data_IF_754523978074
#
_entry.id   IF_754523978074
#
_cell.length_a   1.000
_cell.length_b   1.000
_cell.length_c   1.000
_cell.angle_alpha   90.00
_cell.angle_beta   90.00
_cell.angle_gamma   90.00
#
_symmetry.space_group_name_H-M   'P 1'
#
loop_
_entity.id
_entity.type
_entity.pdbx_description
1 polymer ?
#
# COMPACT_ATOMS: atom_id res chain seq x y z
N UNK A 1 -11.83 -14.80 -19.36
CA UNK A 1 -11.37 -13.62 -18.20
C UNK A 1 -11.24 -14.01 -16.43
N UNK A 2 -10.50 -14.27 -16.01
CA UNK A 2 -9.85 -14.41 -14.88
C UNK A 2 -10.65 -13.56 -13.89
N UNK A 3 -10.67 -13.97 -12.40
CA UNK A 3 -11.24 -13.02 -11.25
C UNK A 3 -10.10 -11.85 -11.02
N UNK A 4 -9.06 -11.90 -11.53
CA UNK A 4 -8.33 -11.30 -11.05
C UNK A 4 -8.46 -9.91 -12.41
N UNK A 5 -8.39 -9.90 -13.50
CA UNK A 5 -8.76 -9.26 -14.66
C UNK A 5 -10.05 -8.50 -14.41
N UNK A 6 -10.94 -9.35 -14.27
CA UNK A 6 -12.28 -8.69 -13.48
C UNK A 6 -11.99 -7.74 -12.38
N UNK A 7 -11.27 -8.29 -11.57
CA UNK A 7 -10.90 -6.85 -10.27
C UNK A 7 -10.51 -5.20 -10.98
N UNK A 8 -9.17 -5.85 -11.96
CA UNK A 8 -8.29 -4.93 -12.76
C UNK A 8 -9.32 -3.77 -13.51
N UNK A 9 -10.55 -4.56 -14.05
CA UNK A 9 -11.35 -3.40 -14.57
C UNK A 9 -11.99 -2.85 -14.06
N UNK A 10 -12.23 -4.16 -12.68
CA UNK A 10 -13.64 -2.68 -12.01
C UNK A 10 -12.91 -1.95 -11.15
N UNK A 11 -11.49 -1.77 -10.89
CA UNK A 11 -10.54 -0.58 -10.23
C UNK A 11 -10.65 0.90 -10.95
N UNK A 12 -10.25 -0.05 -12.31
CA UNK A 12 -10.02 1.21 -13.35
C UNK A 12 -11.34 1.73 -13.71
N UNK A 13 -12.49 1.10 -13.93
CA UNK A 13 -14.15 1.50 -13.91
C UNK A 13 -13.95 2.71 -13.10
N UNK A 14 -14.16 2.02 -11.57
CA UNK A 14 -14.23 3.44 -10.53
C UNK A 14 -13.43 4.37 -10.35
N UNK A 15 -12.25 4.17 -10.60
CA UNK A 15 -11.01 5.49 -11.08
C UNK A 15 -11.73 5.84 -12.28
N UNK A 16 -12.16 5.93 -13.56
CA UNK A 16 -12.34 6.41 -14.73
C UNK A 16 -13.79 7.35 -14.49
N UNK A 17 -14.76 6.50 -13.63
CA UNK A 17 -15.93 7.48 -13.15
C UNK A 17 -15.26 8.64 -11.89
N UNK A 18 -14.59 8.42 -11.55
CA UNK A 18 -14.01 9.45 -10.58
C UNK A 18 -14.23 10.78 -10.80
N UNK A 19 -14.86 11.85 -10.43
CA UNK A 19 -14.89 13.29 -10.46
C UNK A 19 -13.61 13.91 -10.14
N UNK A 20 -13.34 13.20 -8.68
CA UNK A 20 -11.55 13.66 -8.25
C UNK A 20 -10.34 13.05 -9.48
N UNK A 21 -10.46 12.43 -9.99
CA UNK A 21 -9.10 11.49 -11.03
C UNK A 21 -9.50 12.30 -12.39
N UNK A 22 -11.09 12.78 -12.72
CA UNK A 22 -11.16 13.73 -13.73
C UNK A 22 -10.42 14.74 -13.92
N UNK A 23 -10.28 15.53 -12.70
CA UNK A 23 -9.32 16.57 -12.40
C UNK A 23 -8.12 16.74 -12.24
N UNK A 24 -7.30 15.43 -11.75
CA UNK A 24 -6.15 14.84 -11.63
C UNK A 24 -5.60 13.39 -12.20
N UNK A 25 -5.61 13.35 -13.56
CA UNK A 25 -5.17 12.24 -13.89
C UNK A 25 -3.90 11.80 -13.80
N UNK A 26 -2.79 12.02 -13.38
CA UNK A 26 -1.66 11.74 -12.72
C UNK A 26 -1.74 11.04 -11.90
N UNK A 27 -2.39 11.65 -10.73
CA UNK A 27 -3.00 10.63 -9.41
C UNK A 27 -3.93 9.24 -9.43
N UNK A 28 -4.80 9.68 -10.78
CA UNK A 28 -5.41 7.93 -11.53
C UNK A 28 -4.32 7.44 -11.61
N UNK A 29 -3.25 7.61 -12.14
CA UNK A 29 -2.13 6.51 -13.20
C UNK A 29 -1.20 6.02 -11.96
N UNK A 30 -1.21 7.28 -11.12
CA UNK A 30 -0.17 6.59 -9.90
C UNK A 30 -1.14 5.76 -8.73
N UNK A 31 -1.93 5.74 -8.38
CA UNK A 31 -2.80 4.85 -7.98
C UNK A 31 -3.06 3.44 -8.67
N UNK A 32 -3.23 3.59 -9.61
CA UNK A 32 -3.96 2.16 -10.24
C UNK A 32 -2.23 1.36 -10.23
N UNK A 33 -1.21 1.98 -11.02
CA UNK A 33 0.14 1.36 -10.58
C UNK A 33 0.49 0.88 -8.76
N UNK A 34 0.10 1.82 -8.44
CA UNK A 34 0.27 0.97 -6.55
C UNK A 34 -0.78 -0.26 -6.31
N UNK A 35 -1.99 0.19 -6.93
CA UNK A 35 -2.89 -1.41 -6.50
C UNK A 35 -1.71 -2.35 -7.50
N UNK A 36 -1.41 -2.30 -8.65
CA UNK A 36 -1.08 -3.36 -9.33
C UNK A 36 0.10 -4.25 -8.80
N UNK A 37 0.93 -3.20 -7.93
CA UNK A 37 2.38 -3.83 -7.26
C UNK A 37 2.20 -3.96 -6.31
N UNK A 38 0.98 -3.37 -5.13
CA UNK A 38 0.67 -4.01 -4.01
C UNK A 38 0.28 -5.51 -3.96
N UNK A 39 -1.23 -6.03 -5.36
CA UNK A 39 -1.40 -7.08 -5.95
C UNK A 39 -0.15 -8.42 -6.11
N UNK A 40 0.80 -7.83 -6.07
CA UNK A 40 1.88 -8.02 -7.06
C UNK A 40 2.67 -9.00 -5.41
N UNK A 41 2.61 -8.11 -5.01
CA UNK A 41 3.31 -8.34 -3.30
C UNK A 41 2.42 -9.18 -2.77
N UNK A 42 1.06 -9.36 -2.89
CA UNK A 42 0.14 -10.10 -2.33
C UNK A 42 0.50 -11.24 -2.63
N UNK A 43 0.18 -11.41 -4.02
CA UNK A 43 0.66 -12.73 -4.65
C UNK A 43 1.95 -13.34 -4.27
N UNK A 44 2.55 -12.90 -4.20
CA UNK A 44 4.31 -13.55 -4.00
C UNK A 44 4.50 -14.15 -2.59
N UNK A 45 4.03 -12.88 -1.54
CA UNK A 45 3.89 -13.89 -0.44
C UNK A 45 2.80 -15.16 -0.11
N UNK A 46 1.63 -14.71 -0.77
CA UNK A 46 0.53 -16.02 -0.68
C UNK A 46 1.17 -17.23 -1.27
N UNK A 47 2.09 -17.03 -2.33
CA UNK A 47 2.87 -18.29 -3.10
C UNK A 47 3.39 -18.87 -2.25
N UNK A 48 4.60 -18.46 -1.17
CA UNK A 48 5.56 -18.74 -0.58
C UNK A 48 5.08 -19.04 0.95
N UNK A 49 3.47 -18.50 1.20
CA UNK A 49 3.32 -19.00 2.81
C UNK A 49 2.00 -19.95 2.23
N UNK A 50 1.41 -20.58 1.39
CA UNK A 50 0.32 -21.26 0.79
C UNK A 50 -1.01 -21.05 1.06
N UNK A 51 -1.37 -19.32 0.61
CA UNK A 51 -2.40 -19.20 0.58
C UNK A 51 -2.80 -19.16 -0.86
N UNK A 52 -4.27 -18.44 -0.76
CA UNK A 52 -4.86 -18.30 -2.05
C UNK A 52 -4.31 -17.58 -2.95
N UNK A 53 -3.50 -17.44 -3.60
CA UNK A 53 -3.08 -16.07 -4.64
C UNK A 53 -3.60 -15.27 -5.02
N UNK A 54 -4.62 -15.80 -5.69
CA UNK A 54 -5.87 -14.92 -6.47
C UNK A 54 -6.71 -14.07 -5.65
N UNK A 55 -6.78 -14.57 -4.46
CA UNK A 55 -8.03 -13.54 -4.03
C UNK A 55 -6.90 -12.69 -2.79
N UNK A 56 -5.82 -13.34 -2.26
CA UNK A 56 -4.76 -11.95 -1.94
C UNK A 56 -4.36 -10.86 -2.62
N UNK A 57 -4.10 -11.29 -3.91
CA UNK A 57 -4.16 -10.61 -5.26
C UNK A 57 -4.89 -9.71 -5.14
N UNK A 58 -6.25 -9.85 -5.40
CA UNK A 58 -7.47 -8.99 -4.95
C UNK A 58 -7.30 -8.39 -4.32
N UNK A 59 -7.74 -8.67 -2.96
CA UNK A 59 -7.69 -8.01 -1.83
C UNK A 59 -6.19 -6.57 -1.62
N UNK A 60 -5.52 -6.91 -2.25
CA UNK A 60 -4.38 -6.30 -2.24
C UNK A 60 -4.60 -5.17 -3.57
N UNK A 61 -4.87 -5.55 -4.76
CA UNK A 61 -5.07 -4.60 -5.58
C UNK A 61 -6.52 -3.19 -5.15
N UNK A 62 -7.41 -4.00 -4.48
CA UNK A 62 -9.04 -3.54 -4.11
C UNK A 62 -8.92 -2.81 -3.04
N UNK A 63 -7.51 -2.56 -2.36
CA UNK A 63 -7.35 -1.92 -0.86
C UNK A 63 -7.62 -0.37 -0.88
N UNK A 64 -6.99 0.03 -1.81
CA UNK A 64 -7.58 1.97 -2.19
C UNK A 64 -8.18 2.15 -2.31
N UNK A 65 -9.96 1.67 -3.48
CA UNK A 65 -10.62 1.71 -4.37
C UNK A 65 -11.23 2.88 -3.80
N UNK A 66 -11.41 3.06 -2.83
CA UNK A 66 -12.13 4.00 -2.20
C UNK A 66 -11.64 5.80 -2.48
N UNK A 67 -10.24 5.68 -2.95
CA UNK A 67 -9.58 7.15 -3.82
C UNK A 67 -10.88 7.23 -4.55
N UNK A 68 -11.36 6.37 -5.21
CA UNK A 68 -12.82 6.68 -6.45
C UNK A 68 -13.62 8.09 -5.87
N UNK A 69 -14.09 7.91 -4.71
CA UNK A 69 -14.24 9.18 -3.65
C UNK A 69 -13.88 10.53 -3.46
N UNK A 70 -14.38 11.30 -3.98
CA UNK A 70 -13.68 12.83 -3.16
C UNK A 70 -13.88 13.04 -2.05
N UNK A 71 -12.91 12.76 -1.57
CA UNK A 71 -12.36 13.24 0.27
C UNK A 71 -12.42 14.46 0.53
N UNK A 72 -13.51 14.53 1.27
CA UNK A 72 -13.49 16.18 1.69
C UNK A 72 -12.93 16.31 3.09
N UNK A 73 -12.44 15.69 4.18
CA UNK A 73 -12.08 15.74 5.26
C UNK A 73 -10.78 14.74 5.41
N UNK A 74 -10.38 14.97 6.56
CA UNK A 74 -9.24 14.05 7.32
C UNK A 74 -9.57 12.99 7.78
N UNK A 75 -11.08 12.69 8.02
CA UNK A 75 -11.79 11.93 8.48
C UNK A 75 -11.83 10.64 7.48
N UNK A 76 -11.79 11.25 6.05
CA UNK A 76 -12.64 10.17 4.69
C UNK A 76 -11.22 9.85 4.79
N UNK A 77 -9.94 10.10 4.99
CA UNK A 77 -8.12 9.63 4.69
C UNK A 77 -8.48 8.25 5.81
N UNK A 78 -8.71 8.72 7.08
CA UNK A 78 -8.62 7.78 8.14
C UNK A 78 -9.69 6.57 7.77
N UNK A 79 -10.35 6.93 7.36
CA UNK A 79 -11.72 5.78 6.88
C UNK A 79 -11.27 4.88 5.85
N UNK A 80 -10.43 5.51 4.87
CA UNK A 80 -10.58 4.94 3.47
C UNK A 80 -10.41 3.30 3.29
N UNK A 81 -9.45 2.79 4.51
CA UNK A 81 -10.07 1.43 4.55
C UNK A 81 -11.28 0.82 4.54
N UNK A 82 -11.68 1.09 5.39
CA UNK A 82 -13.30 0.91 5.86
C UNK A 82 -14.15 0.80 4.66
N UNK A 83 -14.02 2.30 4.10
CA UNK A 83 -15.17 2.67 2.92
C UNK A 83 -14.31 1.55 1.78
N UNK A 84 -13.26 1.36 1.56
CA UNK A 84 -13.24 0.26 0.46
C UNK A 84 -13.35 -1.05 0.43
N UNK A 85 -13.45 -1.62 1.87
CA UNK A 85 -13.78 -3.12 2.16
C UNK A 85 -15.52 -2.90 1.90
N UNK A 86 -16.17 -2.11 2.19
CA UNK A 86 -18.22 -1.63 2.04
C UNK A 86 -17.51 -1.59 0.33
N UNK A 87 -17.32 -0.89 -0.42
CA UNK A 87 -17.17 -1.18 -1.72
C UNK A 87 -17.04 -2.57 -2.49
N UNK A 88 -15.95 -3.06 -1.88
CA UNK A 88 -15.15 -4.62 -2.79
C UNK A 88 -15.92 -5.72 -2.08
N UNK A 89 -17.14 -5.69 -1.15
CA UNK A 89 -17.89 -6.60 -0.67
C UNK A 89 -18.85 -7.34 -1.45
N UNK A 90 -19.75 -6.11 -2.40
CA UNK A 90 -20.66 -6.89 -3.24
C UNK A 90 -20.19 -7.51 -4.31
N UNK A 91 -18.72 -6.61 -4.84
CA UNK A 91 -17.77 -7.53 -5.89
C UNK A 91 -17.36 -8.51 -5.85
N UNK A 92 -16.91 -8.73 -4.67
CA UNK A 92 -16.71 -10.29 -4.30
C UNK A 92 -17.77 -11.61 -4.21
N UNK A 93 -18.77 -11.35 -3.63
CA UNK A 93 -19.67 -11.71 -4.22
C UNK A 93 -20.25 -12.26 -5.36
N UNK A 94 -20.46 -11.30 -6.69
CA UNK A 94 -20.40 -11.12 -7.55
C UNK A 94 -19.64 -12.05 -8.51
N UNK A 95 -18.49 -12.13 -8.06
CA UNK A 95 -17.27 -12.95 -8.51
C UNK A 95 -17.34 -14.46 -8.03
N UNK A 96 -18.14 -14.84 -6.88
CA UNK A 96 -18.77 -16.15 -6.06
C UNK A 96 -17.72 -16.90 -5.23
N UNK A 97 -16.78 -15.55 -4.65
CA UNK A 97 -16.00 -16.41 -3.25
C UNK A 97 -17.03 -16.78 -2.17
N UNK A 98 -16.58 -17.29 -1.60
CA UNK A 98 -17.05 -18.04 -0.48
C UNK A 98 -17.34 -16.88 0.96
N UNK A 99 -17.82 -16.85 1.80
CA UNK A 99 -18.36 -16.17 2.14
C UNK A 99 -16.92 -15.77 3.64
N UNK A 100 -16.66 -16.93 4.27
CA UNK A 100 -15.56 -16.50 5.24
C UNK A 100 -14.24 -15.96 4.20
N UNK A 101 -14.09 -16.17 2.83
CA UNK A 101 -13.36 -15.66 1.88
C UNK A 101 -13.28 -14.09 1.95
N UNK A 102 -14.07 -14.03 1.62
CA UNK A 102 -14.88 -12.11 1.77
C UNK A 102 -14.80 -11.42 2.55
N UNK A 103 -14.82 -12.03 4.08
CA UNK A 103 -14.67 -11.64 4.97
C UNK A 103 -13.13 -11.33 5.51
N UNK A 104 -12.22 -12.56 5.02
CA UNK A 104 -10.71 -12.06 5.33
C UNK A 104 -10.59 -10.54 4.52
N UNK A 105 -11.10 -10.83 3.36
CA UNK A 105 -10.25 -9.85 2.32
C UNK A 105 -10.92 -8.44 3.19
N UNK A 106 -12.04 -8.38 2.94
CA UNK A 106 -12.68 -7.08 3.65
C UNK A 106 -11.83 -6.85 4.83
N UNK A 107 -11.92 -7.86 5.92
CA UNK A 107 -10.92 -7.09 6.71
C UNK A 107 -10.10 -6.33 6.81
N UNK A 108 -8.53 -7.30 5.95
CA UNK A 108 -7.49 -7.14 5.17
C UNK A 108 -7.62 -5.69 4.80
N UNK A 109 -8.49 -5.48 4.17
CA UNK A 109 -8.66 -4.14 3.27
C UNK A 109 -9.41 -2.85 4.03
N UNK A 110 -9.88 -3.24 5.51
CA UNK A 110 -10.80 -2.42 6.19
C UNK A 110 -9.39 -2.10 7.49
N UNK A 111 -8.53 -2.92 7.75
CA UNK A 111 -7.41 -2.54 8.64
C UNK A 111 -6.31 -1.98 8.30
N UNK A 112 -5.98 -1.98 7.07
CA UNK A 112 -4.91 -1.62 6.28
C UNK A 112 -4.12 -0.25 6.68
N UNK A 113 -4.97 1.04 6.77
CA UNK A 113 -4.67 2.21 7.87
C UNK A 113 -4.09 2.33 8.75
N UNK A 114 -5.31 1.84 9.78
CA UNK A 114 -5.03 1.89 11.45
C UNK A 114 -5.06 1.03 11.97
N UNK A 115 -5.46 -0.30 11.71
CA UNK A 115 -5.51 -1.70 12.50
C UNK A 115 -6.95 -1.40 12.70
N UNK A 116 -8.07 -0.94 12.02
CA UNK A 116 -9.03 -0.96 12.74
C UNK A 116 -10.19 -1.14 11.67
N UNK A 117 -11.56 -1.68 12.05
CA UNK A 117 -12.52 -2.53 11.18
C UNK A 117 -13.53 -1.51 12.17
N UNK A 118 -14.71 -1.31 11.20
CA UNK A 118 -15.88 -1.07 11.65
C UNK A 118 -17.05 -2.12 11.73
N UNK A 119 -16.73 -3.77 11.61
CA UNK A 119 -17.35 -4.95 12.06
C UNK A 119 -16.17 -6.48 11.85
N UNK A 120 -16.82 -7.15 12.73
CA UNK A 120 -16.43 -8.28 13.22
C UNK A 120 -15.40 -9.02 12.13
N UNK A 121 -14.21 -9.17 12.45
CA UNK A 121 -13.42 -10.17 11.22
C UNK A 121 -12.09 -10.75 12.23
N UNK A 122 -11.44 -11.02 11.37
CA UNK A 122 -10.45 -12.07 12.11
C UNK A 122 -9.16 -12.18 11.97
N UNK A 123 -7.99 -11.49 12.42
CA UNK A 123 -6.63 -10.97 12.24
C UNK A 123 -5.95 -12.20 12.04
N UNK A 124 -5.64 -12.64 11.09
CA UNK A 124 -4.88 -14.04 10.65
C UNK A 124 -3.57 -13.79 9.33
N UNK A 125 -2.75 -14.32 9.27
CA UNK A 125 -1.91 -14.09 8.34
C UNK A 125 -2.30 -13.72 6.79
N UNK A 126 -3.72 -14.37 6.18
CA UNK A 126 -4.29 -14.00 4.90
C UNK A 126 -4.50 -12.37 5.16
N UNK A 127 -5.38 -11.97 6.06
CA UNK A 127 -5.83 -10.28 6.03
C UNK A 127 -5.15 -9.80 6.25
N UNK A 128 -3.73 -9.90 7.29
CA UNK A 128 -2.71 -9.20 7.80
C UNK A 128 -1.77 -9.32 6.44
N UNK A 129 -1.63 -9.86 5.57
CA UNK A 129 -0.84 -9.76 4.15
C UNK A 129 -1.26 -8.96 3.38
N UNK A 130 -2.64 -8.27 2.83
CA UNK A 130 -2.92 -7.09 2.78
C UNK A 130 -2.27 -5.58 3.14
N UNK A 131 -2.52 -5.78 4.50
CA UNK A 131 -1.65 -4.25 5.24
C UNK A 131 0.05 -4.50 5.02
N UNK A 132 0.30 -5.86 4.59
CA UNK A 132 1.74 -5.80 4.56
C UNK A 132 2.21 -5.36 3.42
N UNK A 133 1.30 -5.64 2.36
CA UNK A 133 1.93 -5.19 1.19
C UNK A 133 1.87 -4.05 0.85
N UNK A 134 0.94 -3.35 1.25
CA UNK A 134 0.88 -1.81 1.19
C UNK A 134 1.66 -1.44 2.16
N UNK A 135 2.38 -1.53 3.34
CA UNK A 135 3.17 -1.42 3.59
C UNK A 135 4.89 -1.70 2.40
N UNK A 136 4.92 -2.75 2.10
CA UNK A 136 5.99 -3.16 1.76
C UNK A 136 6.08 -2.13 0.45
N UNK A 137 5.29 -1.91 -0.51
CA UNK A 137 4.88 -1.18 -1.60
C UNK A 137 5.32 0.23 -1.30
N UNK A 138 5.01 0.72 -0.33
CA UNK A 138 5.34 2.36 0.39
C UNK A 138 6.64 2.27 0.72
N UNK A 139 7.28 1.23 1.12
CA UNK A 139 8.78 1.17 1.45
C UNK A 139 9.98 1.02 0.58
N UNK A 140 9.05 0.84 -0.79
CA UNK A 140 10.35 0.25 -1.35
C UNK A 140 10.76 1.79 -2.47
N UNK A 141 11.85 1.86 -3.53
CA UNK A 141 12.83 2.62 -4.45
C UNK A 141 11.70 3.76 -5.00
N UNK A 142 10.11 3.25 -5.37
CA UNK A 142 9.49 4.67 -5.89
C UNK A 142 8.98 5.53 -5.28
N UNK A 143 8.66 5.07 -3.84
CA UNK A 143 8.34 6.06 -2.68
C UNK A 143 9.80 6.52 -2.57
N UNK A 144 11.04 6.52 -2.41
CA UNK A 144 11.75 7.22 -2.26
C UNK A 144 11.77 8.73 -3.44
N UNK A 145 11.75 8.03 -4.95
CA UNK A 145 11.49 9.16 -5.65
C UNK A 145 10.23 10.18 -5.64
N UNK A 146 9.30 9.67 -5.20
CA UNK A 146 7.61 10.44 -4.83
C UNK A 146 8.05 11.16 -4.17
N UNK A 147 8.33 10.88 -2.61
CA UNK A 147 8.82 12.07 -1.36
C UNK A 147 9.55 12.56 -1.29
N UNK A 148 10.51 12.48 -2.42
CA UNK A 148 11.91 13.65 -2.73
C UNK A 148 11.31 14.64 -3.51
N UNK A 149 10.50 14.04 -4.78
CA UNK A 149 9.80 15.21 -5.45
C UNK A 149 8.27 15.90 -5.19
N UNK A 150 7.92 15.80 -4.19
CA UNK A 150 6.79 16.20 -2.94
C UNK A 150 7.23 17.37 -2.33
N UNK A 151 8.69 17.07 -1.48
CA UNK A 151 9.60 18.14 -1.14
C UNK A 151 10.21 18.92 -1.32
N UNK A 152 10.31 18.67 -3.37
CA UNK A 152 10.97 19.61 -3.53
C UNK A 152 12.44 19.46 -3.21
N UNK A 153 13.03 17.99 -2.95
CA UNK A 153 14.28 18.12 -2.91
C UNK A 153 15.57 18.78 -3.31
N UNK A 154 15.45 18.92 -4.35
CA UNK A 154 16.09 19.31 -4.79
C UNK A 154 16.16 21.05 -5.50
N UNK A 155 15.43 22.08 -4.56
CA UNK A 155 15.39 22.82 -4.38
C UNK A 155 15.18 23.47 -3.06
N UNK A 156 15.25 22.90 -2.00
CA UNK A 156 15.65 23.00 -0.86
C UNK A 156 17.11 23.52 -0.47
N UNK A 157 17.63 24.00 0.79
CA UNK A 157 19.07 24.53 1.22
C UNK A 157 19.64 22.80 1.61
N UNK A 158 20.81 22.73 1.59
CA UNK A 158 21.70 21.54 1.45
C UNK A 158 21.47 21.31 3.38
N UNK A 159 20.93 22.23 4.23
CA UNK A 159 21.05 21.94 5.47
C UNK A 159 19.58 21.53 5.87
N UNK A 160 18.25 21.77 4.95
CA UNK A 160 17.18 21.57 5.26
C UNK A 160 17.24 20.28 4.45
N UNK A 161 17.80 19.65 3.62
CA UNK A 161 18.05 18.22 2.76
C UNK A 161 19.22 17.48 3.82
N UNK A 162 19.91 18.09 4.43
CA UNK A 162 20.91 16.91 5.55
C UNK A 162 19.52 16.85 6.68
N UNK A 163 18.78 17.66 6.78
CA UNK A 163 17.78 17.45 8.02
C UNK A 163 16.75 16.81 7.79
N UNK A 164 16.49 16.44 6.62
CA UNK A 164 15.40 15.50 5.62
C UNK A 164 15.68 14.15 5.56
N UNK A 165 16.78 14.20 5.21
CA UNK A 165 18.02 12.56 5.27
C UNK A 165 17.83 12.01 6.67
N UNK A 166 18.15 12.96 7.63
CA UNK A 166 18.45 12.42 9.44
C UNK A 166 17.37 11.70 9.35
N UNK A 167 15.82 12.93 9.59
CA UNK A 167 14.89 12.62 9.64
C UNK A 167 14.47 11.03 9.30
N UNK A 168 14.59 11.04 7.85
CA UNK A 168 14.27 9.75 7.17
C UNK A 168 14.67 8.56 7.70
N UNK A 169 16.24 8.70 7.88
CA UNK A 169 17.06 7.55 9.05
C UNK A 169 16.72 7.39 10.20
N UNK A 170 15.89 8.04 10.85
CA UNK A 170 15.65 7.76 12.28
C UNK A 170 14.34 7.07 11.78
N UNK A 171 13.22 7.65 11.27
CA UNK A 171 11.74 6.71 10.93
C UNK A 171 11.95 5.52 10.34
N UNK A 172 13.35 5.11 9.38
CA UNK A 172 13.60 4.24 8.91
C UNK A 172 14.04 2.99 9.84
N UNK A 173 15.01 3.75 10.74
CA UNK A 173 15.15 2.42 12.33
C UNK A 173 14.30 2.27 12.91
N UNK A 174 12.59 2.68 12.80
CA UNK A 174 11.82 2.44 14.05
C UNK A 174 10.75 1.64 12.88
N UNK A 175 11.12 1.82 11.53
CA UNK A 175 10.35 0.91 10.58
C UNK A 175 11.04 -0.73 10.41
N UNK A 176 12.41 -0.68 10.73
CA UNK A 176 13.04 -1.90 10.79
C UNK A 176 12.56 -2.84 12.04
N UNK A 177 11.92 -2.20 13.01
CA UNK A 177 11.56 -2.93 13.83
C UNK A 177 9.63 -3.51 13.76
N UNK A 178 9.38 -3.37 13.12
CA UNK A 178 7.68 -3.93 12.22
C UNK A 178 8.33 -5.50 12.15
N UNK A 179 7.15 -5.82 12.61
CA UNK A 179 6.94 -7.24 12.37
C UNK A 179 5.55 -7.67 11.35
N UNK A 180 5.19 -8.37 10.75
CA UNK A 180 3.97 -8.89 9.70
C UNK A 180 4.64 -10.52 10.07
N UNK A 181 2.74 -11.00 10.24
CA UNK A 181 2.61 -12.61 10.65
C UNK A 181 2.77 -13.25 9.57
N UNK A 182 3.73 -13.13 8.70
CA UNK A 182 3.88 -13.95 7.69
C UNK A 182 5.83 -13.99 7.42
N UNK A 183 6.29 -14.96 7.64
CA UNK A 183 7.96 -14.92 7.15
C UNK A 183 8.37 -14.07 5.96
N UNK A 184 7.37 -14.27 4.64
CA UNK A 184 7.92 -13.90 3.46
C UNK A 184 7.77 -12.16 3.44
N UNK A 185 6.65 -11.97 4.15
CA UNK A 185 6.16 -10.53 4.18
C UNK A 185 7.28 -9.32 4.88
N UNK A 186 7.96 -10.44 6.19
CA UNK A 186 9.06 -10.02 6.80
C UNK A 186 10.59 -9.72 6.35
N UNK A 187 11.30 -10.63 5.75
CA UNK A 187 12.42 -11.01 4.57
C UNK A 187 12.38 -9.57 3.04
N UNK A 188 10.72 -9.83 2.38
CA UNK A 188 10.69 -8.54 1.83
C UNK A 188 10.70 -6.97 2.56
N UNK A 189 9.90 -7.10 3.87
CA UNK A 189 10.17 -5.58 4.43
C UNK A 189 11.53 -5.28 4.83
N UNK A 190 12.51 -6.44 5.72
CA UNK A 190 13.62 -5.85 5.82
C UNK A 190 14.41 -6.04 4.56
N UNK A 191 14.38 -5.76 3.81
CA UNK A 191 15.04 -6.25 2.29
C UNK A 191 14.97 -4.49 2.25
N UNK A 192 13.98 -3.86 1.97
CA UNK A 192 13.35 -2.81 1.67
C UNK A 192 14.05 -1.75 2.56
N UNK A 193 14.02 -1.98 3.70
CA UNK A 193 14.16 -1.20 4.81
C UNK A 193 15.60 -1.09 4.76
N UNK A 194 16.64 -2.08 4.39
CA UNK A 194 17.91 -2.10 4.45
C UNK A 194 18.43 -1.44 3.35
N UNK A 195 17.99 -1.36 2.10
CA UNK A 195 18.00 -0.67 1.13
C UNK A 195 17.59 0.92 0.98
N UNK A 196 16.40 1.26 2.25
CA UNK A 196 16.50 2.52 2.05
C UNK A 196 17.65 3.10 3.06
N UNK A 197 18.06 2.54 4.14
CA UNK A 197 19.22 3.04 4.91
C UNK A 197 20.49 3.18 4.16
N UNK A 198 20.52 1.99 3.25
CA UNK A 198 22.45 2.15 2.80
C UNK A 198 22.24 3.33 1.83
N UNK A 199 20.50 3.98 1.15
CA UNK A 199 20.62 4.49 0.05
C UNK A 199 20.49 6.22 0.87
N UNK A 200 20.17 6.33 2.01
CA UNK A 200 20.06 7.85 2.20
C UNK A 200 21.15 8.33 3.48
N UNK A 201 22.00 6.80 4.18
CA UNK A 201 22.99 7.38 4.25
C UNK A 201 24.22 7.21 3.70
N UNK A 202 24.42 6.80 1.74
CA UNK A 202 25.10 7.32 1.43
C UNK A 202 24.84 8.87 0.43
N UNK A 203 23.47 9.20 0.64
CA UNK A 203 23.31 10.37 0.06
C UNK A 203 23.52 11.26 1.59
N UNK A 204 23.42 11.22 2.68
CA UNK A 204 23.88 12.10 3.75
C UNK A 204 25.55 12.35 4.18
N UNK A 205 26.02 11.56 3.39
CA UNK A 205 27.33 11.74 3.54
C UNK A 205 27.81 12.43 1.84
N UNK A 206 27.48 12.63 1.01
CA UNK A 206 27.54 13.25 -0.16
C UNK A 206 27.19 14.58 0.11
N UNK A 207 25.96 15.21 0.60
CA UNK A 207 25.20 16.01 1.38
C UNK A 207 26.39 17.12 2.39
N UNK A 208 27.02 15.86 3.46
CA UNK A 208 27.99 16.59 4.12
C UNK A 208 29.44 16.53 3.50
N UNK A 209 29.32 16.47 2.23
CA UNK A 209 30.80 16.58 1.47
C UNK A 209 31.85 15.16 2.28
N UNK A 210 31.46 14.27 2.55
CA UNK A 210 32.04 13.15 3.17
C UNK A 210 31.89 11.58 2.11
N UNK A 211 32.88 10.99 1.87
CA UNK A 211 33.50 9.70 2.01
C UNK A 211 33.03 8.70 2.42
#
# INVERSE_FOLDING_TARGET
MGNYEKALEFLKQKYSESEYFKRKPWSMEYRINHSIRTANIGRYIAKNEGMNEEALAIGCLLHDISYALDFSCKEDIINHGRTSAKMVRPFLQELGYPEELINNICYGIAIHVDEKADFEGTLNPFSYSIVASDNIDRYDTYRIYDNMEHVHFDKISIDDQIAYVTKMLKQLKKAKLVNFMTKTANDLWQDKIAFQIKYFNRLLKQLQNSF
#
